data_IF_557228311113
#
_entry.id   IF_557228311113
#
_cell.length_a   1.000
_cell.length_b   1.000
_cell.length_c   1.000
_cell.angle_alpha   90.00
_cell.angle_beta   90.00
_cell.angle_gamma   90.00
#
_symmetry.space_group_name_H-M   'P 1'
#
loop_
_entity.id
_entity.type
_entity.pdbx_description
1 polymer ?
#
# COMPACT_ATOMS: atom_id res chain seq x y z
N UNK A 1 -23.31 -3.26 8.51
CA UNK A 1 -23.29 -4.16 7.74
C UNK A 1 -21.65 -3.68 7.16
N UNK A 2 -20.27 -4.25 7.50
CA UNK A 2 -19.05 -3.63 7.56
C UNK A 2 -18.59 -4.49 6.01
N UNK A 3 -19.14 -3.39 4.65
CA UNK A 3 -18.94 -4.31 3.73
C UNK A 3 -16.97 -4.63 3.44
N UNK A 4 -17.38 -5.98 3.10
CA UNK A 4 -16.00 -5.99 2.92
C UNK A 4 -15.03 -6.06 1.73
N UNK A 5 -14.19 -4.32 1.66
CA UNK A 5 -13.99 -3.99 0.41
C UNK A 5 -12.97 -5.16 -0.26
N UNK A 6 -13.07 -4.82 -1.74
CA UNK A 6 -11.96 -5.68 -2.48
C UNK A 6 -10.68 -4.99 -2.56
N UNK A 7 -9.58 -5.83 -2.99
CA UNK A 7 -8.38 -5.19 -2.95
C UNK A 7 -8.61 -3.95 -4.09
N UNK A 8 -9.48 -4.30 -5.18
CA UNK A 8 -9.88 -3.42 -6.45
C UNK A 8 -10.16 -2.15 -6.33
N UNK A 9 -11.18 -2.16 -4.81
CA UNK A 9 -12.36 -1.42 -4.45
C UNK A 9 -11.25 -0.46 -3.45
N UNK A 10 -10.30 -0.61 -2.85
CA UNK A 10 -9.38 0.40 -2.13
C UNK A 10 -8.81 0.99 -3.07
N UNK A 11 -7.84 0.28 -3.90
CA UNK A 11 -7.26 0.77 -5.13
C UNK A 11 -8.05 1.93 -5.71
N UNK A 12 -9.18 1.76 -6.16
CA UNK A 12 -9.82 2.82 -6.96
C UNK A 12 -10.39 3.63 -6.24
N UNK A 13 -10.43 3.73 -4.69
CA UNK A 13 -11.23 4.56 -3.78
C UNK A 13 -9.77 5.55 -3.41
N UNK A 14 -8.85 4.98 -3.53
CA UNK A 14 -7.86 5.83 -3.74
C UNK A 14 -7.21 6.45 -5.24
N UNK A 15 -7.42 6.12 -5.87
CA UNK A 15 -7.03 7.01 -7.95
C UNK A 15 -6.05 5.99 -8.29
N UNK A 16 -5.59 5.11 -7.65
CA UNK A 16 -4.54 4.34 -7.98
C UNK A 16 -4.66 2.79 -8.78
N UNK A 17 -6.09 2.74 -9.56
CA UNK A 17 -6.48 1.47 -9.65
C UNK A 17 -5.76 0.84 -10.70
N UNK A 18 -4.45 1.78 -11.35
CA UNK A 18 -3.79 1.32 -12.57
C UNK A 18 -2.94 0.48 -12.31
N UNK A 19 -2.45 0.37 -11.07
CA UNK A 19 -1.33 -0.40 -10.11
C UNK A 19 -1.98 -2.25 -9.95
N UNK A 20 -3.67 -2.29 -10.04
CA UNK A 20 -3.97 -3.86 -9.57
C UNK A 20 -3.26 -4.78 -10.22
N UNK A 21 -3.01 -4.87 -11.72
CA UNK A 21 -2.61 -5.59 -12.35
C UNK A 21 -1.23 -5.69 -11.92
N UNK A 22 -0.07 -4.59 -11.83
CA UNK A 22 1.04 -5.09 -11.36
C UNK A 22 0.96 -5.26 -9.79
N UNK A 23 0.12 -5.34 -9.02
CA UNK A 23 0.14 -5.81 -7.41
C UNK A 23 -0.05 -7.52 -8.26
N UNK A 24 -1.35 -7.95 -8.65
CA UNK A 24 -1.63 -9.22 -8.71
C UNK A 24 -0.73 -9.94 -9.53
N UNK A 25 0.08 -9.20 -10.23
CA UNK A 25 1.76 -10.10 -11.42
C UNK A 25 2.86 -10.40 -10.12
N UNK A 26 2.62 -9.64 -9.58
CA UNK A 26 3.79 -9.63 -7.96
C UNK A 26 3.48 -10.08 -6.34
N UNK A 27 1.72 -10.82 -6.72
CA UNK A 27 1.71 -12.23 -6.03
C UNK A 27 0.86 -11.15 -4.76
N UNK A 28 0.42 -9.51 -4.91
CA UNK A 28 -0.33 -9.17 -3.89
C UNK A 28 -1.77 -9.22 -3.92
N UNK A 29 -2.92 -10.15 -3.71
CA UNK A 29 -4.29 -10.66 -4.37
C UNK A 29 -4.66 -9.95 -3.33
N UNK A 30 -4.59 -9.70 -2.38
CA UNK A 30 -5.80 -9.00 -1.12
C UNK A 30 -5.02 -7.74 -0.66
N UNK A 31 -6.29 -7.15 0.46
CA UNK A 31 -5.57 -5.91 1.23
C UNK A 31 -4.81 -6.03 1.81
N UNK A 32 -4.57 -7.31 2.39
CA UNK A 32 -4.01 -7.83 3.43
C UNK A 32 -2.64 -8.27 2.97
N UNK A 33 -2.16 -8.26 1.86
CA UNK A 33 -1.15 -9.09 1.58
C UNK A 33 -0.24 -7.50 1.13
N UNK A 34 -0.95 -6.58 1.14
CA UNK A 34 -0.45 -5.23 0.91
C UNK A 34 -0.21 -4.31 1.91
N UNK A 35 -1.15 -5.08 3.47
CA UNK A 35 -0.58 -4.13 4.27
C UNK A 35 1.25 -4.10 4.56
N UNK A 36 1.76 -5.17 4.28
CA UNK A 36 3.34 -5.50 4.54
C UNK A 36 3.74 -5.03 3.39
N UNK A 37 3.52 -4.81 2.17
CA UNK A 37 4.20 -4.50 0.76
C UNK A 37 4.92 -2.86 1.42
N UNK A 38 6.99 -3.20 1.32
CA UNK A 38 7.91 -2.34 1.68
C UNK A 38 7.95 -1.10 0.21
N UNK A 39 8.75 -0.41 0.99
CA UNK A 39 8.70 1.22 -0.14
C UNK A 39 9.08 0.83 -1.77
N UNK A 40 10.56 -0.26 -1.00
CA UNK A 40 11.42 -0.87 -2.30
C UNK A 40 10.53 -1.36 -3.22
N UNK A 41 9.27 -2.70 -2.81
CA UNK A 41 8.39 -2.99 -3.28
C UNK A 41 7.71 -2.11 -4.83
N UNK A 42 7.46 -1.34 -3.64
CA UNK A 42 6.72 -0.54 -4.33
C UNK A 42 7.49 0.31 -5.34
N UNK A 43 8.38 0.35 -5.26
CA UNK A 43 9.33 1.33 -6.12
C UNK A 43 10.18 0.54 -7.38
N UNK A 44 9.98 -1.33 -7.00
CA UNK A 44 10.51 -2.20 -8.10
C UNK A 44 9.15 -2.26 -9.18
N UNK A 45 7.72 -2.36 -8.62
CA UNK A 45 6.78 -2.07 -9.20
C UNK A 45 5.82 -0.81 -9.95
N UNK A 46 7.67 0.55 -10.33
CA UNK A 46 7.37 1.52 -11.12
C UNK A 46 6.06 2.65 -10.45
N UNK A 47 5.51 2.64 -9.09
CA UNK A 47 4.41 3.17 -8.72
C UNK A 47 5.23 4.37 -7.78
N UNK A 48 4.02 5.49 -8.58
CA UNK A 48 5.08 7.03 -8.91
C UNK A 48 4.72 7.52 -7.17
N UNK A 49 5.73 8.27 -5.89
CA UNK A 49 6.14 8.50 -5.17
C UNK A 49 4.68 9.16 -4.29
N UNK A 50 3.86 9.60 -5.47
CA UNK A 50 2.68 10.56 -4.95
C UNK A 50 1.87 9.36 -4.43
N UNK A 51 1.59 8.51 -5.11
CA UNK A 51 0.74 7.35 -5.62
C UNK A 51 1.30 6.25 -3.97
N UNK A 52 2.82 6.17 -4.19
CA UNK A 52 3.23 5.28 -2.49
C UNK A 52 2.52 6.11 -1.02
N UNK A 53 2.95 7.06 -1.27
CA UNK A 53 2.21 8.11 -0.06
C UNK A 53 0.43 7.69 0.39
N UNK A 54 -0.07 8.26 -0.69
CA UNK A 54 -1.28 7.63 -0.67
C UNK A 54 -1.57 6.38 0.25
N UNK A 55 -1.32 5.43 -0.48
CA UNK A 55 -1.08 4.09 -0.50
C UNK A 55 -0.57 3.46 1.36
N UNK A 56 0.78 4.36 1.53
CA UNK A 56 1.26 4.33 2.62
C UNK A 56 0.46 4.86 3.78
N UNK A 57 -0.24 5.94 3.63
CA UNK A 57 -1.27 6.46 4.75
C UNK A 57 -2.45 5.89 4.64
N UNK A 58 -3.62 5.30 3.86
CA UNK A 58 -3.87 3.77 3.91
C UNK A 58 -3.76 3.11 4.78
N UNK A 59 -2.99 2.68 4.49
CA UNK A 59 -2.14 1.21 5.42
C UNK A 59 -2.03 1.96 6.76
N UNK A 60 -1.56 3.23 7.10
CA UNK A 60 -1.23 3.44 8.38
C UNK A 60 -2.46 3.61 9.61
N UNK A 61 -3.41 4.11 8.53
CA UNK A 61 -4.60 4.41 8.78
C UNK A 61 -5.79 3.05 9.33
N UNK A 62 -5.18 1.88 8.50
CA UNK A 62 -5.81 0.80 9.02
C UNK A 62 -4.79 0.03 10.11
N UNK A 63 -3.77 0.55 10.91
CA UNK A 63 -2.91 0.08 11.16
C UNK A 63 -2.98 0.76 12.85
N UNK A 64 -4.61 1.68 12.36
CA UNK A 64 -4.74 2.60 13.33
C UNK A 64 -3.52 3.78 13.59
N UNK A 65 -2.81 4.59 13.21
CA UNK A 65 -2.20 5.57 12.94
C UNK A 65 -2.61 6.52 12.32
N UNK A 66 -2.89 8.03 13.14
CA UNK A 66 -3.98 8.85 12.83
C UNK A 66 -3.28 9.48 11.77
N UNK A 67 -4.02 10.13 10.72
CA UNK A 67 -3.35 10.84 9.67
C UNK A 67 -2.24 12.52 10.24
N UNK A 68 -2.57 12.60 11.18
CA UNK A 68 -1.24 13.61 11.22
C UNK A 68 0.12 13.18 11.83
N UNK A 69 0.27 11.73 12.08
CA UNK A 69 1.69 11.23 12.28
C UNK A 69 2.73 11.10 11.19
N UNK A 70 3.86 11.46 11.19
CA UNK A 70 5.00 11.28 10.44
C UNK A 70 4.95 9.86 9.84
N UNK A 71 5.17 9.61 8.64
CA UNK A 71 5.23 7.86 8.69
C UNK A 71 6.44 7.91 8.01
N UNK A 72 7.42 7.28 9.27
CA UNK A 72 9.07 7.58 9.04
C UNK A 72 8.67 5.95 8.10
N UNK A 73 9.85 6.40 7.31
CA UNK A 73 10.54 5.09 6.34
C UNK A 73 11.19 4.34 7.23
N UNK A 74 10.30 2.85 6.68
CA UNK A 74 10.88 1.68 7.53
C UNK A 74 12.53 1.85 6.96
N UNK A 75 13.38 1.53 7.77
CA UNK A 75 14.98 1.64 8.22
C UNK A 75 15.01 0.42 6.92
N UNK A 76 15.73 0.85 6.10
CA UNK A 76 16.59 -0.68 5.07
C UNK A 76 16.83 -2.05 6.47
N UNK A 77 15.94 -3.28 5.96
CA UNK A 77 16.72 -3.71 6.86
C UNK A 77 17.91 -4.19 6.59
N UNK A 78 18.95 -3.97 7.72
CA UNK A 78 20.34 -4.32 7.47
C UNK A 78 20.33 -6.01 6.98
N UNK A 79 20.86 -6.08 5.84
CA UNK A 79 21.60 -7.39 5.51
C UNK A 79 22.23 -7.94 6.71
N UNK A 80 20.99 -8.78 7.25
CA UNK A 80 23.03 -9.60 8.48
C UNK A 80 23.16 -11.45 7.34
#
# INVERSE_FOLDING_TARGET
MSTMETLADILHSLGISEYLGSFIAAGFLTWTDLLDITEAELESLDVKRGHRRKLQRRIATERGLPKGTPLVPSPPVADV
#
